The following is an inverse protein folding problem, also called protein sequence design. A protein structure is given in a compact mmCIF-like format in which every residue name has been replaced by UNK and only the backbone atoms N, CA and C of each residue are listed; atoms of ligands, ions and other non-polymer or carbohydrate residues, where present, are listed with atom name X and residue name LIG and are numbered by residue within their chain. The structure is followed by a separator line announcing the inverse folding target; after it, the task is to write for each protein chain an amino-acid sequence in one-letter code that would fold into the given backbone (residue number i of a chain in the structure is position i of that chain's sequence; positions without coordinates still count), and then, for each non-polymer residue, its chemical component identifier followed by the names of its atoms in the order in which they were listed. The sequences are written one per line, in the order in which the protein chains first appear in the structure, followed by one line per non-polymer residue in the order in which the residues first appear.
data_IF_102610987503
#
_entry.id   IF_102610987503
#
_cell.length_a   1.000
_cell.length_b   1.000
_cell.length_c   1.000
_cell.angle_alpha   90.00
_cell.angle_beta   90.00
_cell.angle_gamma   90.00
#
_symmetry.space_group_name_H-M   'P 1'
#
loop_
_entity.id
_entity.type
_entity.pdbx_description
1 polymer ?
#
# COMPACT_ATOMS: atom_id res chain seq x y z
N UNK A 1 -53.99 -34.45 2.80
CA UNK A 1 -52.37 -34.31 2.74
C UNK A 1 -51.57 -34.14 2.16
N UNK A 2 -51.71 -32.91 2.42
CA UNK A 2 -50.96 -31.78 1.21
C UNK A 2 -49.16 -31.77 1.43
N UNK A 3 -48.32 -32.94 0.61
CA UNK A 3 -47.01 -32.55 1.39
C UNK A 3 -46.26 -31.16 0.58
N UNK A 4 -46.10 -30.43 1.33
CA UNK A 4 -45.15 -29.01 0.87
C UNK A 4 -43.40 -29.17 0.34
N UNK A 5 -43.52 -29.15 -0.65
CA UNK A 5 -41.72 -29.44 -0.84
C UNK A 5 -41.02 -27.60 -0.80
N UNK A 6 -40.05 -27.69 0.54
CA UNK A 6 -39.38 -26.79 0.57
C UNK A 6 -38.48 -27.38 0.23
N UNK A 7 -37.78 -26.59 -1.07
CA UNK A 7 -36.48 -26.32 -1.63
C UNK A 7 -35.71 -25.29 -0.80
N UNK A 8 -34.30 -25.39 -0.80
CA UNK A 8 -33.72 -24.16 -0.01
C UNK A 8 -33.14 -23.38 -0.49
N UNK A 9 -33.21 -22.16 -0.46
CA UNK A 9 -32.91 -20.84 -1.13
C UNK A 9 -31.19 -20.69 -0.95
N UNK A 10 -30.61 -21.46 -2.22
CA UNK A 10 -28.82 -21.29 -2.17
C UNK A 10 -28.90 -19.23 -2.19
N UNK A 11 -28.69 -19.00 -0.75
CA UNK A 11 -27.88 -17.77 -1.07
C UNK A 11 -26.66 -17.66 -2.13
N UNK A 12 -26.83 -16.98 -3.33
CA UNK A 12 -25.67 -16.95 -4.08
C UNK A 12 -24.63 -16.12 -3.05
N UNK A 13 -23.34 -16.13 -2.69
CA UNK A 13 -22.66 -15.47 -1.90
C UNK A 13 -22.02 -15.10 -3.02
N UNK A 14 -21.95 -13.56 -2.89
CA UNK A 14 -21.25 -12.40 -3.40
C UNK A 14 -19.95 -13.09 -3.94
N UNK A 15 -19.51 -13.08 -5.06
CA UNK A 15 -18.50 -13.18 -5.45
C UNK A 15 -17.48 -12.70 -5.17
N UNK A 16 -16.66 -12.64 -3.96
CA UNK A 16 -15.53 -11.43 -4.06
C UNK A 16 -14.74 -11.36 -4.67
N UNK A 17 -15.14 -9.69 -5.61
CA UNK A 17 -14.04 -9.81 -7.07
C UNK A 17 -12.54 -9.80 -6.23
N UNK A 18 -12.15 -10.66 -6.87
CA UNK A 18 -10.69 -11.12 -6.92
C UNK A 18 -9.70 -10.53 -6.08
N UNK A 19 -9.18 -10.13 -5.01
CA UNK A 19 -8.21 -9.51 -4.08
C UNK A 19 -6.68 -9.83 -4.92
N UNK A 20 -6.74 -10.41 -5.94
CA UNK A 20 -5.33 -11.10 -6.27
C UNK A 20 -4.55 -10.07 -6.72
N UNK A 21 -3.25 -9.74 -6.53
CA UNK A 21 -2.08 -9.29 -6.55
C UNK A 21 -1.58 -9.50 -7.82
N UNK A 22 -1.01 -8.59 -8.77
CA UNK A 22 -1.33 -7.71 -8.75
C UNK A 22 -2.76 -7.24 -9.74
N UNK A 23 -3.67 -6.10 -9.61
CA UNK A 23 -4.39 -5.45 -10.49
C UNK A 23 -4.05 -4.91 -11.74
N UNK A 24 -4.35 -5.46 -12.85
CA UNK A 24 -4.20 -4.15 -14.08
C UNK A 24 -4.64 -2.73 -13.84
N UNK A 25 -3.56 -1.72 -14.00
CA UNK A 25 -3.07 -0.45 -14.09
C UNK A 25 -4.17 0.57 -14.67
N UNK A 26 -5.49 0.48 -13.67
CA UNK A 26 -6.28 2.16 -13.81
C UNK A 26 -6.60 3.36 -13.49
N UNK A 27 -8.13 3.59 -13.92
CA UNK A 27 -7.62 5.33 -13.64
C UNK A 27 -9.26 5.48 -12.74
N UNK A 28 -8.99 5.63 -11.60
CA UNK A 28 -10.49 6.55 -11.04
C UNK A 28 -11.00 7.29 -11.53
N UNK A 29 -12.21 8.01 -11.66
CA UNK A 29 -13.17 8.46 -12.21
C UNK A 29 -12.73 9.87 -12.31
N UNK A 30 -11.66 9.98 -11.37
CA UNK A 30 -10.87 11.73 -11.23
C UNK A 30 -9.39 11.56 -11.56
N UNK A 31 -9.48 10.70 -12.47
CA UNK A 31 -7.92 10.32 -13.07
C UNK A 31 -6.30 10.54 -12.52
N UNK A 32 -6.83 9.61 -11.60
CA UNK A 32 -5.98 8.85 -10.41
C UNK A 32 -5.64 7.12 -10.37
N UNK A 33 -4.55 7.36 -10.51
CA UNK A 33 -4.05 5.75 -10.87
C UNK A 33 -5.15 4.58 -9.73
N UNK A 34 -5.30 3.90 -9.69
CA UNK A 34 -5.86 2.63 -9.04
C UNK A 34 -4.41 2.35 -7.92
N UNK A 35 -5.13 1.98 -6.29
CA UNK A 35 -4.32 1.74 -5.36
C UNK A 35 -3.67 0.08 -6.45
N UNK A 36 -2.83 0.08 -6.11
CA UNK A 36 -1.76 -1.25 -6.14
C UNK A 36 -1.46 -1.57 -7.76
N UNK A 37 -1.02 -0.66 -8.22
CA UNK A 37 -1.01 -0.55 -9.37
C UNK A 37 0.73 -0.43 -9.96
N UNK A 38 1.39 -0.41 -8.33
CA UNK A 38 2.39 -0.21 -8.70
C UNK A 38 3.15 1.46 -8.93
N UNK A 39 2.20 2.34 -9.33
CA UNK A 39 2.29 3.44 -9.99
C UNK A 39 1.72 4.45 -8.62
N UNK A 40 3.01 5.72 -7.96
CA UNK A 40 2.71 6.50 -7.39
C UNK A 40 0.34 6.63 -7.68
N UNK A 41 -0.33 7.03 -6.57
CA UNK A 41 -1.26 7.84 -6.50
C UNK A 41 -1.59 9.01 -6.94
N UNK A 42 -0.06 9.94 -7.03
CA UNK A 42 -0.02 11.30 -7.44
C UNK A 42 1.04 11.47 -8.04
N UNK A 43 0.52 12.18 -8.98
CA UNK A 43 1.04 13.09 -10.35
C UNK A 43 2.61 13.71 -10.15
N UNK A 44 2.84 14.40 -9.06
CA UNK A 44 3.54 15.03 -8.64
C UNK A 44 4.42 14.26 -6.97
N UNK A 45 5.02 13.58 -7.23
CA UNK A 45 5.56 12.49 -6.06
C UNK A 45 6.46 13.30 -4.75
N UNK A 46 6.80 14.81 -5.39
CA UNK A 46 7.40 15.64 -4.52
C UNK A 46 6.89 17.18 -4.89
N UNK A 47 6.40 17.59 -3.53
CA UNK A 47 5.67 19.13 -3.52
C UNK A 47 6.74 20.02 -3.00
N UNK A 48 7.32 20.81 -3.88
CA UNK A 48 8.25 21.78 -3.38
C UNK A 48 7.35 23.32 -3.24
N UNK A 49 7.86 23.88 -1.98
CA UNK A 49 7.09 24.88 -1.68
C UNK A 49 7.67 26.45 -2.33
N UNK A 50 8.80 25.99 -3.05
CA UNK A 50 10.03 26.80 -3.84
C UNK A 50 10.46 26.29 -5.15
N UNK A 51 10.20 27.18 -6.12
CA UNK A 51 10.31 26.69 -7.79
C UNK A 51 12.00 27.09 -7.36
N UNK A 52 12.96 25.99 -8.29
CA UNK A 52 14.13 26.40 -8.52
C UNK A 52 14.98 25.07 -7.35
N UNK A 53 14.50 24.36 -6.73
CA UNK A 53 15.04 23.83 -5.02
C UNK A 53 15.38 22.53 -6.12
N UNK A 54 16.74 22.12 -5.83
CA UNK A 54 17.44 21.35 -6.39
C UNK A 54 17.02 19.97 -5.14
N UNK A 55 15.89 18.74 -5.61
CA UNK A 55 15.57 17.96 -5.31
C UNK A 55 17.47 16.92 -4.45
N UNK A 56 17.34 16.83 -3.45
CA UNK A 56 17.98 15.11 -3.17
C UNK A 56 17.54 14.15 -3.54
N UNK A 57 18.77 13.58 -4.40
CA UNK A 57 18.41 12.65 -5.39
C UNK A 57 19.19 11.07 -4.12
N UNK A 58 17.81 10.71 -3.84
CA UNK A 58 17.99 9.34 -3.08
C UNK A 58 18.54 8.40 -4.31
N UNK A 59 19.37 7.08 -3.40
CA UNK A 59 19.40 5.76 -4.06
C UNK A 59 18.44 4.94 -4.24
N UNK A 60 18.32 4.40 -5.01
CA UNK A 60 17.01 3.26 -5.51
C UNK A 60 16.70 2.34 -4.20
N UNK A 61 17.89 1.99 -3.42
CA UNK A 61 17.75 1.11 -2.46
C UNK A 61 18.31 1.94 -1.07
N UNK A 62 17.61 1.66 0.14
CA UNK A 62 18.24 2.01 1.02
C UNK A 62 18.90 1.16 2.09
N UNK A 63 19.97 1.67 2.43
CA UNK A 63 20.79 0.65 3.18
C UNK A 63 20.98 1.36 4.60
N UNK A 64 20.65 0.66 5.44
CA UNK A 64 20.22 1.10 7.06
C UNK A 64 21.61 1.93 7.63
N UNK A 65 21.57 2.51 8.38
CA UNK A 65 22.53 3.54 8.33
C UNK A 65 23.61 4.15 7.80
N UNK A 66 23.74 4.13 6.47
CA UNK A 66 24.18 4.65 5.35
C UNK A 66 23.93 5.96 5.02
N UNK A 67 22.59 6.81 5.48
CA UNK A 67 22.12 8.14 4.99
C UNK A 67 21.79 8.93 6.31
N UNK A 68 22.60 9.86 6.25
CA UNK A 68 22.36 10.82 7.08
C UNK A 68 20.88 11.03 6.96
N UNK A 69 19.67 11.58 8.13
CA UNK A 69 18.85 12.38 7.92
C UNK A 69 18.97 13.90 8.03
N UNK A 70 18.89 14.76 7.28
CA UNK A 70 18.61 16.11 6.93
C UNK A 70 17.37 16.92 7.65
N UNK A 71 17.69 17.50 8.36
CA UNK A 71 16.69 18.60 9.38
C UNK A 71 15.42 18.84 8.59
N UNK A 72 14.14 18.26 9.31
CA UNK A 72 13.03 18.40 8.62
C UNK A 72 12.89 17.42 7.84
N UNK A 73 13.89 16.24 7.69
CA UNK A 73 13.13 15.12 7.09
C UNK A 73 12.81 14.15 7.68
N UNK A 74 11.75 13.36 8.01
CA UNK A 74 11.36 12.49 8.31
C UNK A 74 11.48 11.01 7.08
N UNK A 75 11.82 9.85 8.18
CA UNK A 75 12.22 8.26 7.78
C UNK A 75 11.30 7.62 8.06
N UNK A 76 10.50 6.73 7.08
CA UNK A 76 9.57 5.47 7.83
C UNK A 76 9.77 4.27 7.15
N UNK A 77 10.27 3.56 8.17
CA UNK A 77 10.73 2.04 7.71
C UNK A 77 9.82 1.16 7.97
N UNK A 78 8.81 0.07 6.61
CA UNK A 78 7.96 -1.01 7.26
C UNK A 78 8.65 -1.82 7.62
N UNK A 79 8.95 -2.09 8.83
CA UNK A 79 9.26 -3.50 9.58
C UNK A 79 8.54 -4.66 9.48
N UNK A 80 7.26 -4.66 9.70
CA UNK A 80 6.51 -5.92 8.70
C UNK A 80 4.68 -5.12 8.76
N UNK A 81 4.24 -5.38 7.59
CA UNK A 81 2.84 -5.48 7.08
C UNK A 81 2.27 -6.36 7.03
N UNK A 82 2.68 -7.38 7.73
CA UNK A 82 1.64 -8.95 7.52
C UNK A 82 0.59 -8.63 9.30
N UNK A 83 -0.56 -9.53 9.14
CA UNK A 83 -1.89 -9.66 9.82
C UNK A 83 -1.20 -10.45 11.27
N UNK A 84 -2.15 -10.83 12.11
CA UNK A 84 -1.98 -11.41 13.42
C UNK A 84 -1.11 -12.94 13.37
N UNK A 85 -2.10 -13.67 12.04
CA UNK A 85 -2.02 -15.02 11.76
C UNK A 85 -2.21 -15.44 10.44
N UNK A 86 -1.68 -15.76 8.86
CA UNK A 86 -0.15 -16.41 9.58
C UNK A 86 0.51 -15.92 9.19
N UNK A 87 1.86 -15.51 10.16
CA UNK A 87 3.14 -14.43 10.01
C UNK A 87 4.18 -15.67 8.78
N UNK A 88 3.72 -14.98 7.75
CA UNK A 88 4.62 -15.74 6.56
C UNK A 88 6.82 -15.25 7.07
N UNK A 89 7.40 -16.12 6.67
CA UNK A 89 9.08 -16.15 6.70
C UNK A 89 9.48 -15.08 5.94
N UNK A 90 8.81 -13.66 4.92
CA UNK A 90 8.84 -12.83 4.27
C UNK A 90 7.60 -11.87 4.66
N UNK A 91 7.56 -11.81 5.84
CA UNK A 91 6.32 -11.02 6.39
C UNK A 91 6.46 -10.87 7.94
N UNK A 92 6.98 -9.85 8.48
CA UNK A 92 6.68 -9.43 10.12
C UNK A 92 5.37 -9.04 10.33
N UNK A 93 4.86 -9.27 11.68
CA UNK A 93 3.43 -8.51 12.02
C UNK A 93 3.63 -7.27 11.90
N UNK A 94 2.51 -6.18 11.90
CA UNK A 94 2.82 -4.73 11.59
C UNK A 94 3.55 -3.98 12.58
N UNK A 95 4.52 -3.19 11.88
CA UNK A 95 5.55 -2.73 12.59
C UNK A 95 6.48 -1.63 11.83
N UNK A 96 6.76 -0.73 12.35
CA UNK A 96 7.19 0.91 11.80
C UNK A 96 8.04 1.58 12.85
N UNK A 97 9.33 1.72 11.72
CA UNK A 97 10.47 2.65 12.52
C UNK A 97 10.00 3.82 11.79
N UNK A 98 9.87 4.66 12.68
CA UNK A 98 9.92 6.01 12.18
C UNK A 98 11.44 7.42 13.14
N UNK A 99 11.96 7.71 11.71
CA UNK A 99 12.73 8.37 12.33
C UNK A 99 13.30 10.15 11.78
N UNK A 100 13.20 10.56 12.51
CA UNK A 100 12.82 12.60 12.53
C UNK A 100 14.46 12.76 12.14
N UNK A 101 14.91 13.69 11.54
CA UNK A 101 15.87 14.76 11.14
C UNK A 101 16.01 15.46 12.42
N UNK A 102 16.61 16.02 13.23
CA UNK A 102 16.75 16.97 14.02
C UNK A 102 17.85 18.06 13.69
#
# INVERSE_FOLDING_TARGET
MALALVLPLSASAATFEDYRFPRESSLTKDGYPTPLSGKPITDTPVIVKKEGVSLKKYPEHYIPGKEPLADNEMRVTVLGSGSPTPVRRAQATSGYLVELGN
#
